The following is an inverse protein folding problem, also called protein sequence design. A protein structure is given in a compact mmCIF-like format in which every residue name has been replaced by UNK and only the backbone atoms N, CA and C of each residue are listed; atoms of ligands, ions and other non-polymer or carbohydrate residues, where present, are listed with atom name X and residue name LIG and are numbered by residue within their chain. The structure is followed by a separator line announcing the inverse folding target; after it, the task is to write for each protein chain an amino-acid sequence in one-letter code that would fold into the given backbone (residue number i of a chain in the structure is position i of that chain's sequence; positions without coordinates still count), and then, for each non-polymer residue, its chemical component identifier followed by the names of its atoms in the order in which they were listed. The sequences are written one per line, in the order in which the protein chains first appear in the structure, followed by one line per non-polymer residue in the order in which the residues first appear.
data_IF_792944856634
#
_entry.id   IF_792944856634
#
_cell.length_a   1.000
_cell.length_b   1.000
_cell.length_c   1.000
_cell.angle_alpha   90.00
_cell.angle_beta   90.00
_cell.angle_gamma   90.00
#
_symmetry.space_group_name_H-M   'P 1'
#
loop_
_entity.id
_entity.type
_entity.pdbx_description
1 polymer ?
#
# COMPACT_ATOMS: atom_id res chain seq x y z
N UNK A 1 -30.37 54.95 -48.27
CA UNK A 1 -30.72 53.83 -46.43
C UNK A 1 -31.56 55.26 -45.71
N UNK A 2 -32.69 55.27 -44.89
CA UNK A 2 -33.19 56.84 -44.69
C UNK A 2 -32.12 56.77 -42.94
N UNK A 3 -32.38 58.19 -42.35
CA UNK A 3 -31.45 57.95 -40.80
C UNK A 3 -31.69 57.07 -39.68
N UNK A 4 -33.37 56.80 -39.96
CA UNK A 4 -33.79 56.15 -39.13
C UNK A 4 -33.35 54.41 -38.59
N UNK A 5 -32.63 54.12 -40.23
CA UNK A 5 -32.07 52.52 -40.44
C UNK A 5 -30.75 52.87 -40.22
N UNK A 6 -29.99 53.67 -40.45
CA UNK A 6 -28.87 53.97 -39.89
C UNK A 6 -28.73 53.83 -38.12
N UNK A 7 -29.59 54.86 -37.61
CA UNK A 7 -29.34 54.55 -36.12
C UNK A 7 -29.99 53.72 -35.41
N UNK A 8 -30.80 52.73 -36.23
CA UNK A 8 -30.96 51.24 -35.39
C UNK A 8 -29.64 50.24 -35.58
N UNK A 9 -29.09 50.45 -36.43
CA UNK A 9 -27.70 49.66 -36.95
C UNK A 9 -26.46 50.27 -35.74
N UNK A 10 -26.41 51.37 -35.47
CA UNK A 10 -25.86 51.85 -34.59
C UNK A 10 -26.07 51.42 -33.35
N UNK A 11 -27.44 51.11 -32.77
CA UNK A 11 -27.71 50.78 -31.67
C UNK A 11 -27.35 49.47 -31.42
N UNK A 12 -27.58 48.33 -32.36
CA UNK A 12 -27.33 46.91 -32.64
C UNK A 12 -25.75 46.70 -32.55
N UNK A 13 -24.99 47.79 -32.90
CA UNK A 13 -23.68 47.63 -32.85
C UNK A 13 -23.18 48.09 -31.68
N UNK A 14 -23.55 49.73 -30.75
CA UNK A 14 -23.33 49.61 -29.48
C UNK A 14 -23.58 48.82 -28.73
N UNK A 15 -24.48 47.79 -28.81
CA UNK A 15 -25.34 46.94 -28.06
C UNK A 15 -24.46 45.66 -27.80
N UNK A 16 -23.81 45.26 -29.18
CA UNK A 16 -23.22 44.22 -29.46
C UNK A 16 -21.46 44.29 -28.78
N UNK A 17 -21.04 45.48 -28.83
CA UNK A 17 -19.78 46.07 -28.31
C UNK A 17 -19.84 45.91 -26.80
N UNK A 18 -21.02 46.28 -26.05
CA UNK A 18 -20.70 46.88 -25.24
C UNK A 18 -21.27 45.57 -24.35
N UNK A 19 -21.80 44.24 -24.76
CA UNK A 19 -21.90 42.89 -24.37
C UNK A 19 -20.48 42.12 -24.35
N UNK A 20 -20.29 42.65 -25.29
CA UNK A 20 -18.71 42.00 -25.55
C UNK A 20 -17.60 42.29 -24.70
N UNK A 21 -17.50 44.14 -24.55
CA UNK A 21 -16.98 44.15 -23.15
C UNK A 21 -17.27 43.77 -22.24
N UNK A 22 -18.55 44.12 -21.33
CA UNK A 22 -18.71 43.21 -20.36
C UNK A 22 -18.20 41.99 -20.44
N UNK A 23 -18.48 41.14 -21.30
CA UNK A 23 -17.73 39.55 -21.23
C UNK A 23 -16.38 39.71 -20.74
N UNK A 24 -15.81 40.73 -22.18
CA UNK A 24 -13.98 40.19 -21.82
C UNK A 24 -13.95 40.99 -20.66
N UNK A 25 -14.32 41.75 -19.97
CA UNK A 25 -14.16 42.90 -18.55
C UNK A 25 -14.28 41.93 -17.42
N UNK A 26 -15.36 41.94 -17.26
CA UNK A 26 -16.06 40.88 -16.11
C UNK A 26 -15.76 39.25 -15.82
N UNK A 27 -15.98 38.34 -17.04
CA UNK A 27 -15.16 37.32 -17.30
C UNK A 27 -13.65 36.98 -16.51
N UNK A 28 -13.21 37.87 -16.96
CA UNK A 28 -11.48 37.62 -16.10
C UNK A 28 -11.93 37.80 -14.80
N UNK A 29 -12.37 38.85 -14.10
CA UNK A 29 -12.93 39.33 -13.27
C UNK A 29 -13.60 38.63 -11.99
N UNK A 30 -14.74 37.77 -12.68
CA UNK A 30 -15.51 36.37 -11.98
C UNK A 30 -14.69 35.33 -12.00
N UNK A 31 -13.83 34.82 -12.97
CA UNK A 31 -13.04 34.09 -12.64
C UNK A 31 -11.79 34.09 -11.72
N UNK A 32 -11.25 35.04 -10.88
CA UNK A 32 -10.56 35.01 -10.04
C UNK A 32 -11.79 35.18 -8.49
N UNK A 33 -13.13 35.39 -8.80
CA UNK A 33 -14.14 34.93 -7.57
C UNK A 33 -14.43 33.46 -7.35
N UNK A 34 -13.50 32.69 -7.58
CA UNK A 34 -12.96 31.77 -7.37
C UNK A 34 -13.82 31.34 -6.00
N UNK A 35 -15.19 31.54 -5.36
CA UNK A 35 -16.16 31.10 -4.19
C UNK A 35 -15.13 29.70 -4.19
N UNK A 36 -14.62 29.55 -3.29
CA UNK A 36 -13.94 28.18 -3.06
C UNK A 36 -15.05 27.47 -2.37
N UNK A 37 -15.42 25.93 -3.14
CA UNK A 37 -15.83 24.83 -2.98
C UNK A 37 -16.41 24.98 -1.60
N UNK A 38 -15.51 24.58 -0.47
CA UNK A 38 -14.64 24.81 1.09
C UNK A 38 -16.06 26.19 1.34
N UNK A 39 -15.65 26.94 1.07
CA UNK A 39 -16.59 28.27 1.79
C UNK A 39 -17.83 28.28 1.15
N UNK A 40 -18.08 28.00 0.00
CA UNK A 40 -19.64 27.99 -0.05
C UNK A 40 -20.46 26.56 0.97
N UNK A 41 -19.60 25.59 0.46
CA UNK A 41 -20.87 24.44 1.45
C UNK A 41 -20.23 24.54 3.10
N UNK A 42 -19.74 25.69 3.52
CA UNK A 42 -19.32 25.88 4.81
C UNK A 42 -20.53 27.17 5.53
N UNK A 43 -20.90 27.78 4.72
CA UNK A 43 -22.50 28.81 5.10
C UNK A 43 -23.85 28.57 4.26
N UNK A 44 -23.53 27.43 3.87
CA UNK A 44 -25.54 26.82 3.36
C UNK A 44 -26.08 27.91 2.16
N UNK A 45 -25.14 28.49 1.68
CA UNK A 45 -25.94 29.01 0.87
C UNK A 45 -26.27 28.68 -0.54
N UNK A 46 -26.45 27.57 -0.92
CA UNK A 46 -26.45 26.44 -2.18
C UNK A 46 -28.25 26.22 -2.45
N UNK A 47 -28.45 27.21 -3.50
CA UNK A 47 -30.24 26.61 -3.48
C UNK A 47 -30.77 24.98 -4.12
N UNK A 48 -31.39 24.58 -3.77
CA UNK A 48 -31.62 23.05 -4.28
C UNK A 48 -31.55 22.63 -5.66
N UNK A 49 -31.89 23.27 -6.70
CA UNK A 49 -31.67 22.87 -7.96
C UNK A 49 -29.91 22.65 -8.27
N UNK A 50 -28.80 23.64 -7.72
CA UNK A 50 -28.13 23.28 -7.95
C UNK A 50 -26.67 22.28 -7.24
N UNK A 51 -27.94 21.50 -6.44
CA UNK A 51 -27.03 20.44 -5.40
C UNK A 51 -26.80 19.14 -6.05
N UNK A 52 -27.70 19.48 -7.49
CA UNK A 52 -27.23 17.71 -8.41
C UNK A 52 -25.60 18.20 -8.63
N UNK A 53 -25.60 19.52 -9.51
CA UNK A 53 -24.58 19.68 -10.38
C UNK A 53 -23.26 19.91 -9.14
N UNK A 54 -22.97 20.46 -8.14
CA UNK A 54 -22.03 20.86 -6.76
C UNK A 54 -21.90 19.72 -5.81
N UNK A 55 -21.85 18.71 -5.53
CA UNK A 55 -21.85 17.59 -4.48
C UNK A 55 -21.10 18.38 -3.03
N UNK A 56 -21.79 18.63 -2.44
CA UNK A 56 -20.87 19.35 -1.11
C UNK A 56 -21.43 17.87 -0.28
N UNK A 57 -20.46 17.33 -0.14
CA UNK A 57 -20.62 16.12 0.69
C UNK A 57 -20.52 16.72 2.43
N UNK A 58 -21.17 16.20 3.41
CA UNK A 58 -21.70 16.46 4.67
C UNK A 58 -20.25 16.04 5.66
N UNK A 59 -19.19 17.13 6.44
CA UNK A 59 -18.46 16.78 6.52
C UNK A 59 -18.12 15.51 7.55
N UNK A 60 -18.38 14.44 7.06
CA UNK A 60 -17.08 13.35 7.46
C UNK A 60 -15.88 13.15 6.35
N UNK A 61 -14.71 12.53 7.42
CA UNK A 61 -13.50 12.75 6.69
C UNK A 61 -13.97 11.65 5.15
N UNK A 62 -12.77 12.45 3.88
CA UNK A 62 -13.11 11.46 2.83
C UNK A 62 -12.36 10.05 2.95
N UNK A 63 -11.51 10.19 4.22
CA UNK A 63 -10.89 8.98 4.77
C UNK A 63 -11.09 8.32 5.11
N UNK A 64 -12.31 8.63 5.99
CA UNK A 64 -13.41 7.69 6.80
C UNK A 64 -14.28 6.85 5.84
N UNK A 65 -14.97 7.53 4.76
CA UNK A 65 -15.95 7.06 4.01
C UNK A 65 -14.86 5.81 2.82
N UNK A 66 -13.55 6.23 2.47
CA UNK A 66 -12.56 5.55 2.02
C UNK A 66 -12.35 4.55 2.55
N UNK A 67 -12.34 4.48 4.18
CA UNK A 67 -12.29 3.25 4.74
C UNK A 67 -13.35 2.08 5.21
N UNK A 68 -14.36 2.95 4.83
CA UNK A 68 -15.75 2.04 4.94
C UNK A 68 -16.38 1.61 3.73
N UNK A 69 -15.99 1.92 2.55
CA UNK A 69 -16.33 1.80 1.06
C UNK A 69 -14.82 0.31 1.10
N UNK A 70 -13.62 0.69 0.85
CA UNK A 70 -12.51 -0.42 1.23
C UNK A 70 -13.39 -1.79 1.91
N UNK A 71 -13.91 -1.51 3.01
CA UNK A 71 -14.14 -2.61 4.06
C UNK A 71 -15.35 -3.43 3.38
N UNK A 72 -16.27 -2.68 2.64
CA UNK A 72 -17.08 -3.52 1.86
C UNK A 72 -16.97 -4.36 0.82
N UNK A 73 -15.87 -4.10 0.37
CA UNK A 73 -15.29 -4.54 -1.17
C UNK A 73 -14.31 -5.88 -0.50
N UNK A 74 -13.27 -5.53 0.10
CA UNK A 74 -12.60 -6.43 1.21
C UNK A 74 -13.55 -6.95 1.59
N UNK A 75 -13.57 -8.82 1.24
CA UNK A 75 -14.25 -9.76 1.69
C UNK A 75 -13.75 -9.95 3.12
N UNK A 76 -14.14 -9.20 4.00
CA UNK A 76 -13.33 -9.82 5.21
C UNK A 76 -13.67 -10.62 5.64
N UNK A 77 -12.72 -11.34 6.15
CA UNK A 77 -12.83 -12.99 6.93
C UNK A 77 -13.32 -12.15 8.79
N UNK A 78 -14.74 -11.69 8.76
CA UNK A 78 -14.83 -11.71 9.81
C UNK A 78 -14.55 -12.75 10.63
N UNK A 79 -13.76 -12.26 11.61
CA UNK A 79 -12.91 -13.40 13.08
C UNK A 79 -14.19 -14.11 13.32
N UNK A 80 -14.52 -15.58 13.41
CA UNK A 80 -15.96 -16.05 13.86
C UNK A 80 -15.57 -15.88 15.66
N UNK A 81 -14.38 -14.97 15.82
CA UNK A 81 -13.91 -15.14 17.54
C UNK A 81 -13.89 -13.75 17.84
N UNK A 82 -14.43 -12.59 17.85
CA UNK A 82 -14.00 -11.25 18.40
C UNK A 82 -13.19 -11.62 19.89
N UNK A 83 -11.69 -11.69 19.69
CA UNK A 83 -11.54 -11.65 20.83
C UNK A 83 -11.52 -10.73 21.57
N UNK A 84 -12.12 -10.08 22.46
CA UNK A 84 -12.31 -9.15 23.55
C UNK A 84 -10.56 -9.26 23.95
N UNK A 85 -10.00 -7.91 24.06
CA UNK A 85 -8.53 -7.68 24.72
C UNK A 85 -8.85 -8.11 26.11
N UNK A 86 -8.17 -9.33 26.64
CA UNK A 86 -8.42 -9.25 28.07
C UNK A 86 -7.56 -8.51 29.28
N UNK A 87 -9.11 -7.69 29.39
CA UNK A 87 -8.59 -6.67 30.60
C UNK A 87 -9.05 -6.68 31.88
N UNK A 88 -8.26 -6.55 33.08
CA UNK A 88 -8.88 -6.82 34.28
C UNK A 88 -10.17 -6.31 34.60
N UNK A 89 -11.27 -5.55 34.14
CA UNK A 89 -12.62 -4.99 34.45
C UNK A 89 -12.10 -3.98 34.19
N UNK A 90 -11.18 -2.69 33.95
CA UNK A 90 -11.04 -1.66 34.76
C UNK A 90 -10.03 -0.91 33.14
N UNK A 91 -10.15 -2.06 31.80
CA UNK A 91 -9.21 -1.42 30.91
C UNK A 91 -7.58 -1.05 30.82
N UNK A 92 -7.17 -1.83 31.87
CA UNK A 92 -5.40 -1.97 31.73
C UNK A 92 -5.68 -3.42 31.27
N UNK A 93 -4.10 -3.24 30.25
CA UNK A 93 -3.28 -4.67 29.96
C UNK A 93 -3.18 -4.94 31.38
N UNK A 94 -3.23 -6.49 31.08
CA UNK A 94 -3.04 -6.87 32.85
C UNK A 94 -1.14 -7.48 32.23
N UNK A 95 -0.77 -7.63 30.77
CA UNK A 95 0.95 -7.11 30.94
C UNK A 95 1.30 -6.59 30.91
N UNK A 96 2.26 -5.76 31.74
CA UNK A 96 2.84 -4.69 32.02
C UNK A 96 3.49 -4.72 30.60
N UNK A 97 3.86 -3.64 29.77
CA UNK A 97 5.33 -4.00 28.76
C UNK A 97 6.41 -3.79 29.42
N UNK A 98 6.52 -5.10 29.32
CA UNK A 98 7.87 -6.26 29.96
C UNK A 98 8.89 -5.07 28.95
N UNK A 99 9.40 -4.09 29.37
CA UNK A 99 10.73 -3.08 28.80
C UNK A 99 11.69 -4.61 28.41
N UNK A 100 11.43 -5.21 27.14
CA UNK A 100 12.46 -6.15 26.66
C UNK A 100 13.32 -4.88 26.93
N UNK A 101 14.55 -5.41 27.42
CA UNK A 101 15.59 -5.31 27.37
C UNK A 101 15.81 -6.11 26.73
N UNK A 102 16.24 -6.06 24.94
CA UNK A 102 16.70 -6.66 24.30
C UNK A 102 18.08 -6.97 24.76
N UNK A 103 18.61 -8.32 24.99
CA UNK A 103 19.76 -8.67 25.51
C UNK A 103 20.89 -8.14 24.52
N UNK A 104 21.76 -7.49 25.22
CA UNK A 104 22.35 -6.39 24.55
C UNK A 104 23.03 -6.69 23.30
N UNK A 105 22.06 -6.11 22.26
CA UNK A 105 22.55 -5.96 20.69
C UNK A 105 23.90 -5.17 20.89
N UNK A 106 24.95 -6.36 20.42
CA UNK A 106 26.31 -5.38 20.38
C UNK A 106 25.87 -3.82 19.93
N UNK A 107 26.90 -3.40 20.76
CA UNK A 107 26.68 -1.56 20.51
C UNK A 107 27.93 -1.30 19.52
N UNK A 108 27.11 -1.51 18.01
CA UNK A 108 28.40 -1.50 17.11
C UNK A 108 28.14 0.13 17.45
N UNK A 109 29.36 0.74 17.84
CA UNK A 109 29.31 2.37 17.75
C UNK A 109 29.19 2.64 16.30
N UNK A 110 28.55 3.85 16.26
CA UNK A 110 28.51 4.71 15.26
C UNK A 110 29.73 4.76 13.93
N UNK A 111 31.07 4.33 14.63
CA UNK A 111 32.23 4.52 14.39
C UNK A 111 32.77 2.91 13.33
N UNK A 112 32.23 2.17 14.15
CA UNK A 112 32.59 0.80 13.77
C UNK A 112 31.23 0.35 12.71
N UNK A 113 29.82 0.58 12.81
CA UNK A 113 28.85 0.76 11.66
C UNK A 113 29.26 1.46 10.30
N UNK A 114 30.00 2.98 10.25
CA UNK A 114 31.09 3.59 9.06
C UNK A 114 32.16 2.75 8.48
N UNK A 115 32.83 1.76 9.41
CA UNK A 115 33.69 0.62 9.15
C UNK A 115 33.46 -0.04 8.42
N UNK A 116 32.02 -0.80 9.01
CA UNK A 116 31.25 -2.31 8.52
C UNK A 116 30.56 -1.82 6.46
N UNK A 117 30.10 -0.27 7.06
CA UNK A 117 29.74 -0.14 5.74
C UNK A 117 30.61 0.49 4.56
N UNK A 118 32.01 0.62 5.03
CA UNK A 118 32.77 1.15 4.45
C UNK A 118 33.19 -0.27 3.18
N UNK A 119 33.58 -1.52 4.28
CA UNK A 119 34.06 -2.68 3.91
C UNK A 119 32.54 -3.22 2.82
N UNK A 120 31.08 -3.20 3.30
CA UNK A 120 30.25 -3.57 2.75
C UNK A 120 30.19 -2.91 0.85
N UNK A 121 30.57 -1.38 0.95
CA UNK A 121 31.29 -0.64 -0.34
C UNK A 121 31.98 -1.84 -1.20
N UNK A 122 33.23 -1.50 -0.48
CA UNK A 122 34.23 -2.74 -1.33
C UNK A 122 33.71 -3.72 -1.70
N UNK A 123 32.64 -4.56 -1.00
CA UNK A 123 32.01 -5.90 -1.30
C UNK A 123 31.42 -5.66 -2.47
N UNK A 124 30.50 -4.61 -2.52
CA UNK A 124 29.66 -4.17 -3.26
C UNK A 124 30.47 -4.07 -4.59
N UNK A 125 31.43 -3.44 -4.80
CA UNK A 125 32.67 -3.45 -6.08
C UNK A 125 33.17 -4.30 -6.17
N UNK A 126 33.38 -5.49 -5.36
CA UNK A 126 33.77 -6.73 -6.08
C UNK A 126 32.79 -7.53 -6.41
N UNK A 127 31.73 -7.39 -6.36
CA UNK A 127 30.31 -8.35 -7.00
C UNK A 127 30.30 -7.19 -8.18
N UNK A 128 29.76 -6.05 -8.26
CA UNK A 128 29.85 -5.37 -9.56
C UNK A 128 30.71 -6.10 -10.90
N UNK A 129 31.98 -6.29 -10.05
CA UNK A 129 33.04 -6.81 -11.45
C UNK A 129 32.96 -8.05 -11.48
N UNK A 130 32.62 -8.75 -10.64
CA UNK A 130 32.18 -10.34 -10.46
C UNK A 130 31.28 -10.47 -11.58
N UNK A 131 30.02 -9.70 -11.57
CA UNK A 131 28.67 -9.52 -12.49
C UNK A 131 29.49 -9.67 -13.51
N UNK A 132 30.18 -8.43 -14.13
CA UNK A 132 30.57 -8.00 -15.24
C UNK A 132 31.44 -9.13 -16.02
N UNK A 133 32.21 -9.50 -15.22
CA UNK A 133 33.01 -10.81 -15.47
C UNK A 133 31.90 -11.86 -16.14
N UNK A 134 30.27 -11.70 -15.53
CA UNK A 134 29.80 -12.91 -16.47
C UNK A 134 29.86 -14.52 -14.76
N UNK A 135 30.69 -14.28 -13.99
CA UNK A 135 30.48 -14.61 -12.68
C UNK A 135 29.47 -14.93 -12.02
N UNK A 136 28.38 -14.85 -11.67
CA UNK A 136 27.37 -15.05 -11.36
C UNK A 136 27.22 -15.72 -9.59
N UNK A 137 27.96 -16.82 -9.73
CA UNK A 137 27.81 -17.29 -8.51
C UNK A 137 28.65 -16.70 -7.60
N UNK A 138 29.69 -16.35 -7.87
CA UNK A 138 30.38 -15.52 -7.23
C UNK A 138 30.22 -14.44 -6.50
N UNK A 139 29.33 -13.73 -7.60
CA UNK A 139 28.56 -12.45 -7.22
C UNK A 139 27.73 -12.66 -6.29
N UNK A 140 26.75 -13.52 -6.58
CA UNK A 140 25.87 -13.80 -5.37
C UNK A 140 26.34 -13.51 -4.00
N UNK A 141 27.46 -14.67 -3.61
CA UNK A 141 27.92 -14.84 -2.85
C UNK A 141 28.68 -13.51 -1.91
N UNK A 142 29.47 -12.73 -2.39
CA UNK A 142 29.88 -11.77 -2.19
C UNK A 142 28.88 -10.35 -1.94
N UNK A 143 27.66 -9.87 -2.71
CA UNK A 143 26.52 -9.56 -2.44
C UNK A 143 25.69 -10.27 -1.27
N UNK A 144 25.83 -11.36 -0.90
CA UNK A 144 25.29 -11.97 0.23
C UNK A 144 25.98 -11.34 1.65
N UNK A 145 27.30 -11.58 1.31
CA UNK A 145 28.15 -10.75 2.41
C UNK A 145 27.88 -9.00 2.34
N UNK A 146 28.07 -8.56 1.56
CA UNK A 146 27.86 -6.99 1.54
C UNK A 146 26.16 -6.71 2.16
N UNK A 147 25.31 -7.57 2.27
CA UNK A 147 24.21 -7.32 2.57
C UNK A 147 23.98 -8.21 4.21
N UNK A 148 24.99 -8.76 4.21
CA UNK A 148 24.74 -9.39 6.13
C UNK A 148 26.00 -7.98 6.75
N UNK A 149 26.93 -7.19 5.79
CA UNK A 149 27.44 -6.37 6.97
C UNK A 149 26.42 -5.25 6.83
N UNK A 150 25.97 -4.56 5.49
CA UNK A 150 25.18 -3.42 5.71
C UNK A 150 23.66 -3.82 5.17
N UNK A 151 22.35 -4.14 5.81
CA UNK A 151 20.89 -4.65 5.16
C UNK A 151 20.43 -3.29 4.38
N UNK A 152 20.76 -2.12 4.86
CA UNK A 152 19.69 -1.23 4.65
C UNK A 152 20.32 -0.57 3.40
N UNK A 153 22.02 -0.17 2.86
CA UNK A 153 22.34 -0.01 2.48
C UNK A 153 21.53 -0.03 0.82
N UNK A 154 21.25 1.18 0.06
CA UNK A 154 20.12 0.93 -1.31
C UNK A 154 21.03 0.42 -2.38
N UNK A 155 22.25 0.53 -2.61
CA UNK A 155 22.91 0.30 -3.91
C UNK A 155 23.52 -1.24 -3.72
N UNK A 156 23.50 -2.08 -2.41
CA UNK A 156 23.50 -3.00 -2.02
C UNK A 156 22.41 -3.85 -2.71
N UNK A 157 20.91 -3.50 -2.25
CA UNK A 157 19.95 -4.01 -2.52
C UNK A 157 19.70 -3.96 -3.91
N UNK A 158 19.91 -3.07 -4.88
CA UNK A 158 19.72 -2.69 -6.08
C UNK A 158 20.46 -3.68 -7.08
N UNK A 159 21.90 -4.12 -6.61
CA UNK A 159 22.48 -5.00 -7.29
C UNK A 159 21.90 -6.58 -6.51
N UNK A 160 21.78 -6.34 -5.17
CA UNK A 160 20.69 -7.83 -5.31
C UNK A 160 19.37 -8.45 -6.00
N UNK A 161 18.75 -7.16 -6.43
CA UNK A 161 17.37 -6.96 -7.07
C UNK A 161 17.61 -7.31 -8.44
N UNK A 162 18.97 -7.07 -9.11
CA UNK A 162 19.78 -7.43 -10.87
C UNK A 162 19.56 -8.50 -10.48
N UNK A 163 20.55 -9.29 -9.58
CA UNK A 163 21.07 -10.86 -9.36
C UNK A 163 19.67 -11.87 -9.47
N UNK A 164 18.62 -10.88 -8.35
CA UNK A 164 17.54 -11.85 -8.60
C UNK A 164 16.49 -12.12 -9.90
N UNK A 165 16.50 -10.74 -10.39
CA UNK A 165 15.96 -10.44 -11.83
C UNK A 165 16.60 -11.50 -12.78
N UNK A 166 17.92 -11.34 -13.12
CA UNK A 166 18.46 -12.09 -13.86
C UNK A 166 18.65 -13.71 -13.95
N UNK A 167 19.46 -13.82 -12.67
CA UNK A 167 19.17 -15.32 -12.34
C UNK A 167 17.89 -16.08 -11.86
N UNK A 168 17.87 -15.67 -11.02
CA UNK A 168 17.09 -15.94 -10.73
C UNK A 168 15.15 -16.08 -11.32
N UNK A 169 15.15 -15.51 -11.78
CA UNK A 169 13.87 -14.41 -12.70
C UNK A 169 12.91 -14.68 -12.09
N UNK A 170 13.19 -14.06 -10.56
CA UNK A 170 12.45 -13.68 -9.71
C UNK A 170 11.42 -12.59 -9.57
N UNK A 171 10.49 -11.56 -10.03
CA UNK A 171 10.34 -10.34 -10.87
C UNK A 171 9.73 -9.92 -9.41
N UNK A 172 8.82 -10.56 -8.78
CA UNK A 172 8.71 -9.88 -7.62
C UNK A 172 8.94 -9.40 -6.19
N UNK A 173 10.18 -10.24 -6.20
CA UNK A 173 11.46 -10.19 -5.28
C UNK A 173 12.65 -9.47 -5.88
N UNK A 174 12.80 -9.14 -7.02
CA UNK A 174 13.26 -8.14 -7.65
C UNK A 174 12.71 -6.90 -7.19
N UNK A 175 11.30 -6.51 -7.35
CA UNK A 175 10.82 -5.13 -7.42
C UNK A 175 10.45 -5.25 -5.42
N UNK A 176 10.63 -6.12 -5.04
CA UNK A 176 10.72 -5.70 -3.69
C UNK A 176 11.75 -5.48 -3.05
N UNK A 177 12.97 -5.81 -3.32
CA UNK A 177 14.49 -5.24 -3.25
C UNK A 177 14.38 -3.92 -3.69
N UNK A 178 14.30 -3.59 -5.03
CA UNK A 178 14.04 -2.09 -5.45
C UNK A 178 12.91 -0.95 -4.69
N UNK A 179 11.93 -1.71 -4.00
CA UNK A 179 11.62 -0.88 -3.89
C UNK A 179 11.75 -0.79 -2.07
N UNK A 180 12.12 -1.64 -1.85
CA UNK A 180 13.05 -1.28 -0.30
C UNK A 180 14.01 -0.22 -0.68
N UNK A 181 15.29 -0.31 -1.37
CA UNK A 181 16.13 0.45 -1.62
C UNK A 181 15.14 1.71 -1.81
N UNK A 182 14.46 2.63 -2.63
CA UNK A 182 13.97 3.44 -2.50
C UNK A 182 13.65 4.06 -1.27
N UNK A 183 13.04 3.33 -0.35
CA UNK A 183 12.45 3.40 0.82
C UNK A 183 13.73 4.40 1.85
N UNK A 184 14.66 3.71 1.62
CA UNK A 184 15.92 4.45 2.41
C UNK A 184 16.44 5.43 1.93
N UNK A 185 16.77 5.19 0.12
CA UNK A 185 16.84 6.41 -0.43
C UNK A 185 15.93 6.85 -1.61
N UNK A 186 14.87 7.39 -1.64
CA UNK A 186 13.88 7.74 -2.81
C UNK A 186 14.28 8.13 -4.06
N UNK A 187 15.73 8.89 -4.18
CA UNK A 187 16.49 9.63 -5.04
C UNK A 187 17.29 8.71 -5.75
N UNK A 188 17.49 7.34 -5.32
CA UNK A 188 18.59 6.47 -5.90
C UNK A 188 18.21 6.30 -7.38
N UNK A 189 18.83 6.67 -8.44
CA UNK A 189 18.40 6.64 -9.86
C UNK A 189 18.15 4.88 -10.69
N UNK A 190 19.13 4.18 -10.14
CA UNK A 190 19.49 2.81 -10.76
C UNK A 190 17.94 2.13 -10.19
N UNK A 191 17.51 2.55 -9.02
CA UNK A 191 16.44 1.66 -8.48
C UNK A 191 15.26 2.30 -8.78
N UNK A 192 15.14 3.50 -9.15
CA UNK A 192 13.86 4.03 -10.34
C UNK A 192 13.46 3.53 -11.58
N UNK A 193 14.43 3.30 -11.91
CA UNK A 193 14.45 3.23 -13.13
C UNK A 193 14.22 1.49 -13.52
N UNK A 194 14.74 0.69 -12.34
CA UNK A 194 14.34 -0.92 -12.83
C UNK A 194 13.09 -0.93 -12.36
N UNK A 195 12.79 -0.37 -10.86
CA UNK A 195 11.07 -0.33 -10.62
C UNK A 195 10.50 0.11 -11.54
N UNK A 196 10.69 1.09 -11.94
CA UNK A 196 9.74 1.62 -13.30
C UNK A 196 9.23 0.80 -14.39
N UNK A 197 10.58 -0.05 -14.52
CA UNK A 197 10.21 -1.52 -15.70
C UNK A 197 9.56 -2.91 -15.28
N UNK A 198 9.87 -2.92 -13.63
CA UNK A 198 9.47 -4.53 -13.35
C UNK A 198 8.00 -3.86 -12.79
N UNK A 199 7.22 -2.80 -12.00
CA UNK A 199 6.22 -2.72 -11.38
C UNK A 199 5.21 -3.17 -12.09
N UNK A 200 4.89 -2.77 -13.68
CA UNK A 200 3.99 -3.38 -14.05
C UNK A 200 3.77 -4.52 -14.43
N UNK A 201 4.92 -5.40 -14.42
CA UNK A 201 5.18 -6.59 -14.34
C UNK A 201 4.35 -7.39 -13.28
N UNK A 202 4.70 -7.42 -12.43
CA UNK A 202 4.56 -7.33 -10.63
C UNK A 202 3.25 -7.65 -10.79
N UNK A 203 2.83 -6.07 -10.93
CA UNK A 203 1.26 -6.21 -10.94
C UNK A 203 0.04 -6.38 -11.46
N UNK A 204 0.82 -7.27 -12.59
CA UNK A 204 -0.16 -7.89 -13.86
C UNK A 204 0.33 -9.48 -13.26
N UNK A 205 1.39 -10.06 -12.37
CA UNK A 205 1.42 -10.96 -11.62
C UNK A 205 0.74 -11.14 -10.71
N UNK A 206 0.39 -10.07 -9.98
CA UNK A 206 -0.21 -10.12 -8.57
C UNK A 206 -2.16 -9.93 -9.25
N UNK A 207 -2.67 -9.63 -9.99
CA UNK A 207 -3.42 -9.62 -10.85
C UNK A 207 -3.78 -10.79 -11.07
N UNK A 208 -2.99 -11.99 -11.50
CA UNK A 208 -3.39 -13.12 -12.06
C UNK A 208 -3.66 -14.19 -10.61
N UNK A 209 -2.56 -14.04 -9.55
CA UNK A 209 -2.78 -14.72 -8.73
C UNK A 209 -4.07 -13.96 -8.50
N UNK A 210 -4.36 -13.18 -7.30
CA UNK A 210 -5.76 -12.73 -7.19
C UNK A 210 -7.07 -13.49 -8.05
N UNK A 211 -6.78 -13.42 -9.06
CA UNK A 211 -7.70 -13.87 -10.25
C UNK A 211 -8.09 -15.85 -10.29
N UNK A 212 -6.95 -16.30 -9.71
CA UNK A 212 -6.79 -17.64 -9.94
C UNK A 212 -7.60 -17.92 -8.33
N UNK A 213 -7.14 -17.05 -7.33
CA UNK A 213 -7.23 -17.25 -5.69
C UNK A 213 -9.09 -17.27 -5.76
N UNK A 214 -9.68 -16.38 -6.40
CA UNK A 214 -11.24 -15.68 -6.88
C UNK A 214 -11.49 -17.35 -7.17
N UNK A 215 -11.01 -17.64 -8.20
CA UNK A 215 -11.78 -18.93 -8.79
C UNK A 215 -11.84 -19.87 -7.90
N UNK A 216 -10.88 -20.57 -7.35
CA UNK A 216 -10.63 -21.56 -6.28
C UNK A 216 -11.56 -20.65 -5.11
N UNK A 217 -12.38 -19.74 -4.83
CA UNK A 217 -12.59 -19.22 -3.69
C UNK A 217 -13.98 -19.60 -4.45
N UNK A 218 -14.63 -19.10 -5.45
CA UNK A 218 -15.98 -19.58 -6.17
C UNK A 218 -16.26 -20.87 -6.50
N UNK A 219 -15.31 -22.02 -6.66
CA UNK A 219 -15.11 -23.17 -6.34
C UNK A 219 -15.97 -23.96 -5.01
N UNK A 220 -14.90 -23.57 -3.94
CA UNK A 220 -15.11 -23.91 -2.47
C UNK A 220 -16.50 -23.21 -2.17
N UNK A 221 -17.21 -21.90 -2.76
CA UNK A 221 -18.67 -21.64 -2.24
C UNK A 221 -19.94 -22.43 -2.80
N UNK A 222 -19.44 -23.03 -3.78
CA UNK A 222 -20.40 -24.00 -4.83
C UNK A 222 -20.16 -25.20 -3.94
N UNK A 223 -19.29 -25.69 -2.92
CA UNK A 223 -19.80 -27.04 -2.21
C UNK A 223 -20.70 -27.34 -1.41
N UNK A 224 -21.79 -27.79 -1.46
CA UNK A 224 -23.17 -27.83 -0.72
C UNK A 224 -22.43 -27.65 1.30
N UNK A 225 -23.04 -27.42 2.16
CA UNK A 225 -22.94 -26.96 3.29
C UNK A 225 -22.92 -28.57 4.21
N UNK A 226 -24.13 -29.20 3.51
CA UNK A 226 -24.23 -30.13 4.28
C UNK A 226 -23.20 -31.60 4.15
N UNK A 227 -22.44 -31.37 2.96
CA UNK A 227 -21.62 -32.21 2.49
C UNK A 227 -20.67 -32.43 4.18
N UNK A 228 -20.55 -34.08 4.72
CA UNK A 228 -19.65 -34.70 5.72
C UNK A 228 -18.38 -34.55 5.84
N UNK A 229 -18.06 -34.30 4.55
CA UNK A 229 -16.51 -34.26 4.66
C UNK A 229 -16.45 -32.49 4.53
N UNK A 230 -16.98 -31.48 3.98
CA UNK A 230 -17.16 -30.03 4.58
C UNK A 230 -17.10 -30.18 5.95
N UNK A 231 -17.98 -30.44 6.66
CA UNK A 231 -18.20 -30.26 8.01
C UNK A 231 -16.93 -30.92 8.55
N UNK A 232 -16.70 -31.95 8.05
CA UNK A 232 -14.77 -32.94 8.61
C UNK A 232 -13.92 -32.39 8.48
N UNK A 233 -13.79 -31.55 7.55
CA UNK A 233 -12.71 -30.16 6.94
C UNK A 233 -12.23 -29.11 7.77
N UNK A 234 -14.10 -28.36 8.05
CA UNK A 234 -14.26 -27.42 8.38
C UNK A 234 -13.70 -27.40 10.34
N UNK A 235 -14.30 -28.58 10.78
CA UNK A 235 -14.19 -28.87 12.60
C UNK A 235 -12.22 -29.05 12.42
N UNK A 236 -12.08 -29.76 11.24
CA UNK A 236 -10.25 -30.00 11.46
C UNK A 236 -9.75 -28.41 11.42
N UNK A 237 -9.88 -27.88 10.75
CA UNK A 237 -9.18 -26.54 10.19
C UNK A 237 -9.45 -25.46 11.06
N UNK A 238 -10.29 -25.51 12.55
CA UNK A 238 -10.46 -24.81 13.24
C UNK A 238 -9.20 -25.21 14.14
N UNK A 239 -9.16 -26.34 14.97
CA UNK A 239 -8.00 -26.90 15.47
C UNK A 239 -6.46 -26.62 14.95
N UNK A 240 -6.75 -26.35 13.21
CA UNK A 240 -5.32 -26.71 13.28
C UNK A 240 -5.08 -24.58 12.80
N UNK A 241 -5.80 -23.94 13.02
CA UNK A 241 -6.09 -22.40 13.36
C UNK A 241 -5.31 -22.16 14.82
N UNK A 242 -6.02 -22.76 15.51
CA UNK A 242 -5.76 -22.63 16.91
C UNK A 242 -4.42 -22.70 17.43
N UNK A 243 -4.05 -24.04 17.35
CA UNK A 243 -2.78 -24.61 17.02
C UNK A 243 -1.58 -24.02 16.34
N UNK A 244 -1.90 -23.18 15.18
CA UNK A 244 -1.08 -22.39 14.29
C UNK A 244 -0.79 -20.91 14.96
N UNK A 245 -1.67 -20.55 15.37
CA UNK A 245 -1.61 -19.11 15.88
C UNK A 245 -1.09 -19.19 17.10
N UNK A 246 -1.20 -19.93 18.63
CA UNK A 246 -0.62 -20.32 19.50
C UNK A 246 0.78 -20.08 19.28
N UNK A 247 0.92 -21.51 18.35
CA UNK A 247 2.85 -22.01 18.07
C UNK A 247 3.16 -20.74 17.51
N UNK A 248 2.69 -19.38 16.69
CA UNK A 248 2.97 -18.25 16.31
C UNK A 248 3.71 -17.59 17.50
N UNK A 249 2.91 -17.35 18.66
CA UNK A 249 3.30 -16.88 19.77
C UNK A 249 4.25 -17.46 20.89
N UNK A 250 4.84 -19.12 20.56
CA UNK A 250 5.67 -19.72 21.23
C UNK A 250 4.89 -20.83 22.04
N UNK A 251 3.60 -20.83 21.75
CA UNK A 251 3.40 -22.25 22.87
C UNK A 251 3.51 -23.79 22.03
N UNK A 252 4.41 -24.69 22.93
CA UNK A 252 5.17 -25.17 22.61
C UNK A 252 3.97 -27.01 22.55
N UNK A 253 2.69 -27.09 22.80
CA UNK A 253 1.96 -27.64 22.33
C UNK A 253 1.58 -28.08 21.31
N UNK A 254 1.35 -29.25 21.25
CA UNK A 254 1.23 -30.33 20.09
C UNK A 254 0.05 -30.25 19.79
N UNK A 255 -0.06 -30.08 17.80
CA UNK A 255 -1.73 -30.06 17.87
C UNK A 255 -2.65 -31.53 17.94
N UNK A 256 -2.30 -32.68 18.44
CA UNK A 256 -2.82 -33.45 19.43
C UNK A 256 -3.60 -32.98 20.33
N UNK A 257 -2.61 -32.64 20.91
CA UNK A 257 -2.77 -31.78 22.33
C UNK A 257 -3.66 -30.98 22.64
N UNK A 258 -3.44 -29.72 21.24
CA UNK A 258 -4.53 -28.66 21.10
C UNK A 258 -5.84 -28.93 21.09
N UNK A 259 -6.07 -30.34 20.29
CA UNK A 259 -7.20 -30.96 19.81
C UNK A 259 -7.96 -31.80 21.46
N UNK A 260 -6.66 -32.34 21.74
CA UNK A 260 -7.49 -33.39 23.40
C UNK A 260 -7.53 -32.26 23.97
N UNK A 261 -7.07 -31.02 24.60
CA UNK A 261 -7.69 -30.09 25.73
C UNK A 261 -9.21 -29.03 25.35
N UNK A 262 -8.99 -29.05 24.17
CA UNK A 262 -10.26 -28.42 23.23
C UNK A 262 -11.80 -29.62 23.47
N UNK A 263 -11.46 -31.20 23.55
CA UNK A 263 -12.68 -31.94 23.95
C UNK A 263 -12.92 -31.65 25.64
N UNK A 264 -12.01 -31.11 26.36
CA UNK A 264 -12.17 -31.48 27.83
C UNK A 264 -13.30 -30.28 28.29
N UNK A 265 -13.08 -29.46 27.80
CA UNK A 265 -14.52 -27.76 28.63
C UNK A 265 -15.01 -27.62 27.35
#
# INVERSE_FOLDING_TARGET
MSSSELRMWLRIIVVSITISVIVQVLWPNLRNVTFSRRSLCKYGLVPDIVRRVIPCSPGLTTRQRALEDRNKDLGYFVDPFPVEPWSDGKGRPILEEEKTSVPLSIRITEERKGELEAEAVAALNAAIFSRKKGNMRKAETIIQHALALAPNHPDILTEYGIFVETVRKNLVEAEELYTRALSYNPHHTEALVRRARTLPLVEEIDKKMLKALRRKRAYFLRIPRNSPALKRAMRESYFMHVYHTVAIEGNTMTLVQTRYYHFLY
#
